data_IF_617634962800
#
_entry.id   IF_617634962800
#
_cell.length_a   1.000
_cell.length_b   1.000
_cell.length_c   1.000
_cell.angle_alpha   90.00
_cell.angle_beta   90.00
_cell.angle_gamma   90.00
#
_symmetry.space_group_name_H-M   'P 1'
#
loop_
_entity.id
_entity.type
_entity.pdbx_description
1 polymer ?
#
# COMPACT_ATOMS: atom_id res chain seq x y z
N UNK A 1 33.44 -7.91 5.35
CA UNK A 1 31.79 -6.59 5.71
C UNK A 1 32.63 -5.49 5.00
N UNK A 2 33.00 -5.37 3.77
CA UNK A 2 33.32 -4.06 3.13
C UNK A 2 32.90 -4.04 1.84
N UNK A 3 32.49 -5.01 0.81
CA UNK A 3 32.39 -4.64 -0.06
C UNK A 3 30.97 -4.79 -0.30
N UNK A 4 30.06 -5.43 0.62
CA UNK A 4 28.32 -4.82 0.83
C UNK A 4 28.36 -3.20 1.18
N UNK A 5 29.35 -2.20 1.57
CA UNK A 5 29.03 -1.26 1.75
C UNK A 5 29.65 0.18 0.56
N UNK A 6 29.77 -0.66 -0.09
CA UNK A 6 30.70 0.13 -1.71
C UNK A 6 29.47 -0.15 -2.40
N UNK A 7 28.50 -0.37 -2.90
CA UNK A 7 27.50 -1.24 -3.56
C UNK A 7 25.97 -0.20 -2.94
N UNK A 8 26.47 1.10 -2.68
CA UNK A 8 25.38 1.77 -2.07
C UNK A 8 25.15 3.07 -3.02
N UNK A 9 26.70 3.22 -4.06
CA UNK A 9 26.87 4.19 -4.47
C UNK A 9 26.80 3.81 -6.09
N UNK A 10 25.76 4.40 -6.22
CA UNK A 10 25.12 4.19 -8.19
C UNK A 10 24.04 3.50 -8.81
N UNK A 11 22.68 4.07 -8.27
CA UNK A 11 21.78 4.00 -9.46
C UNK A 11 21.15 5.55 -8.64
N UNK A 12 21.54 6.58 -9.40
CA UNK A 12 20.76 7.62 -9.72
C UNK A 12 19.52 7.66 -10.97
N UNK A 13 18.09 6.76 -10.54
CA UNK A 13 17.19 6.94 -11.51
C UNK A 13 16.65 8.51 -11.22
N UNK A 14 16.67 8.99 -11.92
CA UNK A 14 16.19 10.84 -12.59
C UNK A 14 14.61 10.24 -12.32
N UNK A 15 14.43 9.96 -11.31
CA UNK A 15 12.64 10.14 -10.59
C UNK A 15 11.95 11.37 -11.52
N UNK A 16 11.96 11.43 -12.87
CA UNK A 16 10.39 12.24 -13.67
C UNK A 16 9.85 12.97 -12.34
N UNK A 17 9.43 13.87 -12.21
CA UNK A 17 8.09 14.67 -11.43
C UNK A 17 7.33 14.09 -12.41
N UNK A 18 6.34 13.04 -11.66
CA UNK A 18 5.16 12.57 -12.48
C UNK A 18 4.18 13.38 -11.54
N UNK A 19 3.23 14.55 -12.02
CA UNK A 19 2.80 15.09 -11.98
C UNK A 19 1.76 14.13 -11.12
N UNK A 20 1.38 15.30 -9.36
CA UNK A 20 0.60 15.05 -8.45
C UNK A 20 -0.95 14.81 -9.41
N UNK A 21 -1.11 13.55 -9.69
CA UNK A 21 -2.78 13.35 -10.48
C UNK A 21 -3.53 13.97 -8.76
N UNK A 22 -4.34 14.70 -9.02
CA UNK A 22 -5.65 14.51 -8.17
C UNK A 22 -5.92 13.78 -7.31
N UNK A 23 -5.50 13.83 -5.75
CA UNK A 23 -5.97 12.31 -4.96
C UNK A 23 -7.35 12.34 -5.24
N UNK A 24 -8.31 11.55 -5.83
CA UNK A 24 -9.57 11.88 -6.04
C UNK A 24 -9.82 11.01 -4.40
N UNK A 25 -10.58 11.97 -3.58
CA UNK A 25 -11.28 11.67 -2.11
C UNK A 25 -12.11 10.52 -2.24
N UNK A 26 -11.59 9.50 -2.75
CA UNK A 26 -12.22 8.64 -2.90
C UNK A 26 -13.99 8.51 -2.02
N UNK A 27 -15.08 8.26 -2.67
CA UNK A 27 -16.40 8.41 -2.09
C UNK A 27 -16.54 7.37 -1.52
N UNK A 28 -17.11 7.08 -0.05
CA UNK A 28 -16.34 5.98 1.18
C UNK A 28 -16.95 4.17 0.70
N UNK A 29 -17.61 3.83 1.72
CA UNK A 29 -18.51 2.28 0.89
C UNK A 29 -19.07 2.86 -0.58
N UNK A 30 -18.65 2.12 -1.12
CA UNK A 30 -19.98 1.70 -2.20
C UNK A 30 -20.64 1.18 -1.96
N UNK A 31 -22.35 0.77 -1.50
CA UNK A 31 -23.32 -0.06 -1.65
C UNK A 31 -23.51 -1.01 -3.40
N UNK A 32 -23.10 -2.33 -3.12
CA UNK A 32 -23.71 -3.09 -4.34
C UNK A 32 -22.44 -2.75 -5.24
N UNK A 33 -21.27 -2.88 -5.10
CA UNK A 33 -20.13 -2.76 -5.88
C UNK A 33 -20.23 -3.76 -7.15
N UNK A 34 -20.15 -3.27 -8.31
CA UNK A 34 -19.56 -4.22 -9.30
C UNK A 34 -18.34 -4.89 -9.17
N UNK A 35 -18.35 -6.16 -10.26
CA UNK A 35 -17.43 -6.89 -10.67
C UNK A 35 -15.91 -5.86 -10.84
N UNK A 36 -16.48 -5.33 -11.67
CA UNK A 36 -15.31 -3.99 -12.10
C UNK A 36 -14.64 -3.27 -10.68
N UNK A 37 -15.25 -2.85 -10.35
CA UNK A 37 -15.09 -1.81 -8.82
C UNK A 37 -14.78 -2.14 -8.06
N UNK A 38 -14.63 -3.63 -7.70
CA UNK A 38 -13.51 -4.50 -6.76
C UNK A 38 -12.64 -4.58 -6.83
N UNK A 39 -12.67 -4.95 -8.58
CA UNK A 39 -11.30 -5.65 -9.08
C UNK A 39 -10.57 -4.49 -8.86
N UNK A 40 -11.14 -2.70 -9.29
CA UNK A 40 -10.49 -1.40 -9.71
C UNK A 40 -10.09 -1.30 -7.94
N UNK A 41 -10.74 -1.01 -7.14
CA UNK A 41 -10.43 -1.42 -5.50
C UNK A 41 -9.33 -1.81 -4.87
N UNK A 42 -9.24 -3.31 -5.30
CA UNK A 42 -7.97 -4.18 -5.06
C UNK A 42 -6.88 -3.59 -5.60
N UNK A 43 -7.00 -3.20 -6.66
CA UNK A 43 -5.76 -2.67 -7.67
C UNK A 43 -5.07 -1.54 -7.08
N UNK A 44 -5.96 -0.29 -6.85
CA UNK A 44 -5.82 0.67 -5.66
C UNK A 44 -5.30 0.34 -4.54
N UNK A 45 -5.82 -0.58 -3.61
CA UNK A 45 -4.96 -1.08 -2.29
C UNK A 45 -3.83 -1.06 -2.76
N UNK A 46 -3.14 -2.31 -3.88
CA UNK A 46 -2.01 -2.62 -3.96
C UNK A 46 -0.90 -1.49 -4.51
N UNK A 47 -1.28 -0.96 -5.29
CA UNK A 47 -0.67 0.68 -6.04
C UNK A 47 -0.24 1.22 -4.78
N UNK A 48 -1.37 1.90 -4.31
CA UNK A 48 -1.13 2.93 -3.08
C UNK A 48 -0.42 1.84 -1.80
N UNK A 49 -0.59 0.66 -1.72
CA UNK A 49 0.55 -0.33 -0.83
C UNK A 49 2.04 -0.39 -1.01
N UNK A 50 2.05 0.01 -2.50
CA UNK A 50 3.44 -0.29 -3.02
C UNK A 50 3.88 1.29 -2.78
N UNK A 51 3.27 2.43 -3.10
CA UNK A 51 3.36 3.56 -3.09
C UNK A 51 3.48 4.17 -1.75
N UNK A 52 3.17 3.79 -0.56
CA UNK A 52 3.19 3.61 0.82
C UNK A 52 4.98 3.15 0.94
N UNK A 53 5.40 1.92 0.69
CA UNK A 53 6.08 1.51 0.87
C UNK A 53 7.72 1.84 0.03
N UNK A 54 7.44 2.35 -1.33
CA UNK A 54 8.93 3.17 -1.31
C UNK A 54 8.43 4.70 -1.23
N UNK A 55 7.85 4.90 -0.84
CA UNK A 55 7.88 6.61 0.75
C UNK A 55 8.87 6.23 1.33
N UNK A 56 8.53 4.90 2.55
CA UNK A 56 9.11 4.20 3.25
C UNK A 56 10.88 4.44 3.13
N UNK A 57 10.85 3.89 2.32
CA UNK A 57 12.54 3.44 1.59
C UNK A 57 13.14 4.43 0.73
N UNK A 58 12.13 5.63 0.27
CA UNK A 58 13.04 6.91 -0.15
C UNK A 58 13.15 7.79 1.18
N UNK A 59 13.23 7.38 2.29
CA UNK A 59 12.81 8.41 3.37
C UNK A 59 12.24 9.77 3.17
N UNK A 60 11.01 9.71 2.42
CA UNK A 60 9.79 10.77 2.40
C UNK A 60 9.29 10.69 3.97
N UNK A 61 8.58 11.88 3.35
CA UNK A 61 8.34 12.63 4.66
C UNK A 61 6.99 12.02 5.56
N UNK A 62 6.82 11.96 6.63
CA UNK A 62 6.45 11.02 7.55
C UNK A 62 4.53 11.35 7.27
N UNK A 63 4.36 13.04 6.85
CA UNK A 63 2.82 13.00 6.77
C UNK A 63 2.30 12.48 5.45
N UNK A 64 2.98 12.05 4.16
CA UNK A 64 3.16 11.67 2.87
C UNK A 64 3.01 10.09 3.45
N UNK A 65 3.39 9.53 3.81
CA UNK A 65 3.55 8.44 4.26
C UNK A 65 2.18 7.98 5.10
N UNK A 66 1.99 8.68 5.50
CA UNK A 66 0.95 8.37 6.86
C UNK A 66 -0.56 8.48 5.70
N UNK A 67 -0.40 9.54 5.24
CA UNK A 67 -1.70 10.12 4.15
C UNK A 67 -1.66 8.57 3.01
N UNK A 68 -0.69 8.27 2.14
CA UNK A 68 -0.67 7.26 1.44
C UNK A 68 -1.61 5.78 2.36
N UNK A 69 -1.03 5.35 3.06
CA UNK A 69 -1.37 4.14 4.38
C UNK A 69 -3.16 4.66 4.70
N UNK A 70 -3.47 5.82 4.69
CA UNK A 70 -4.66 6.21 4.66
C UNK A 70 -5.55 6.38 3.59
N UNK A 71 -4.83 6.52 2.47
CA UNK A 71 -5.69 6.26 1.30
C UNK A 71 -5.85 4.71 1.03
N UNK A 72 -4.43 3.90 1.23
CA UNK A 72 -4.94 2.55 1.20
C UNK A 72 -6.10 1.62 1.90
N UNK A 73 -5.97 2.13 3.22
CA UNK A 73 -7.61 1.84 3.94
C UNK A 73 -8.96 1.78 3.00
N UNK A 74 -8.74 3.62 2.84
CA UNK A 74 -10.38 3.91 2.14
C UNK A 74 -10.03 2.94 0.92
N UNK A 75 -9.40 3.19 -0.18
CA UNK A 75 -9.38 1.71 -1.33
C UNK A 75 -9.95 0.26 -1.03
N UNK A 76 -9.31 -0.22 0.12
CA UNK A 76 -9.52 -1.54 0.45
C UNK A 76 -10.86 -1.86 1.35
N UNK A 77 -11.69 -0.47 2.02
CA UNK A 77 -13.20 -1.09 2.16
C UNK A 77 -14.09 -1.01 0.99
N UNK A 78 -13.55 -0.62 0.03
CA UNK A 78 -14.46 -1.06 -1.77
C UNK A 78 -13.84 -2.47 -2.00
N UNK A 79 -13.67 -3.16 -1.85
CA UNK A 79 -13.41 -4.23 -1.53
C UNK A 79 -14.42 -4.97 -1.42
N UNK A 80 -15.77 -5.09 -1.58
CA UNK A 80 -16.94 -5.24 -1.00
C UNK A 80 -17.12 -6.82 -1.75
N UNK A 81 -16.07 -8.22 -0.97
CA UNK A 81 -16.17 -9.49 -1.65
C UNK A 81 -16.01 -10.13 0.11
N UNK A 82 -16.75 -10.86 0.20
CA UNK A 82 -16.73 -12.10 1.59
C UNK A 82 -16.24 -13.14 1.19
N UNK A 83 -15.58 -13.41 -0.05
CA UNK A 83 -14.61 -14.73 -0.45
C UNK A 83 -13.35 -13.77 -0.02
N UNK A 84 -12.82 -12.82 -0.09
CA UNK A 84 -11.78 -11.72 0.62
C UNK A 84 -11.58 -11.31 1.74
N UNK A 85 -12.78 -11.19 2.26
CA UNK A 85 -13.03 -10.14 3.25
C UNK A 85 -12.15 -10.51 4.24
N UNK A 86 -11.57 -11.80 4.82
CA UNK A 86 -10.49 -12.41 5.44
C UNK A 86 -9.06 -11.79 5.45
N UNK A 87 -8.92 -12.07 3.90
CA UNK A 87 -7.27 -11.42 3.38
C UNK A 87 -7.38 -10.02 3.49
N UNK A 88 -8.33 -9.31 3.39
CA UNK A 88 -8.52 -8.21 3.55
C UNK A 88 -8.15 -7.34 4.57
N UNK A 89 -8.74 -7.86 5.81
CA UNK A 89 -8.46 -7.57 7.05
C UNK A 89 -7.51 -7.60 7.66
N UNK A 90 -6.43 -9.22 6.91
CA UNK A 90 -5.36 -9.35 7.67
C UNK A 90 -4.48 -7.66 6.90
N UNK A 91 -4.53 -8.19 5.68
CA UNK A 91 -3.82 -6.53 4.81
C UNK A 91 -3.93 -5.17 5.89
N UNK A 92 -5.59 -5.49 6.01
CA UNK A 92 -5.69 -3.90 6.71
C UNK A 92 -4.68 -4.04 8.32
N UNK A 93 -5.07 -5.10 8.98
CA UNK A 93 -3.89 -5.11 9.82
C UNK A 93 -2.54 -4.82 10.16
N UNK A 94 -1.64 -5.37 8.99
CA UNK A 94 -0.37 -4.97 8.82
C UNK A 94 -0.47 -3.05 8.25
N UNK A 95 -1.10 -2.92 7.34
CA UNK A 95 -1.55 -1.37 7.25
C UNK A 95 -1.65 -0.57 8.51
N UNK A 96 -2.38 -0.78 9.57
CA UNK A 96 -2.28 -0.49 10.69
C UNK A 96 -1.04 -0.45 11.64
N UNK A 97 -0.31 -1.49 11.76
CA UNK A 97 0.85 -1.72 12.38
C UNK A 97 2.20 -1.07 11.49
N UNK A 98 2.08 -0.91 10.24
CA UNK A 98 3.01 0.12 9.80
C UNK A 98 2.64 1.46 9.68
N UNK A 99 1.81 1.97 10.04
CA UNK A 99 0.83 3.23 10.10
C UNK A 99 1.54 3.72 11.77
N UNK A 100 1.56 2.79 12.51
CA UNK A 100 1.81 2.87 14.27
C UNK A 100 3.26 2.72 13.93
N UNK A 101 4.41 2.09 13.62
CA UNK A 101 5.56 2.05 13.51
C UNK A 101 5.93 3.28 12.57
N UNK A 102 5.37 4.12 12.36
CA UNK A 102 6.10 5.03 11.32
C UNK A 102 5.40 6.29 12.37
N UNK A 103 4.66 6.37 13.25
CA UNK A 103 4.91 7.04 14.19
C UNK A 103 5.74 7.27 15.29
N UNK A 104 6.23 5.93 15.32
CA UNK A 104 7.24 5.67 15.97
C UNK A 104 9.03 6.03 15.38
N UNK A 105 9.19 6.45 14.70
CA UNK A 105 10.08 6.64 13.73
C UNK A 105 10.79 5.26 13.32
N UNK A 106 10.51 4.48 13.22
CA UNK A 106 10.34 2.72 13.35
C UNK A 106 10.48 2.65 11.74
N UNK A 107 11.26 3.10 10.77
CA UNK A 107 11.10 2.64 9.20
C UNK A 107 11.32 1.35 9.23
N UNK A 108 12.28 0.65 9.35
CA UNK A 108 12.43 -0.78 9.15
C UNK A 108 11.55 -1.51 9.50
N UNK A 109 10.80 -1.21 10.55
CA UNK A 109 9.33 -2.32 11.26
C UNK A 109 8.54 -1.80 9.95
N UNK A 110 7.99 -0.51 9.47
CA UNK A 110 7.30 -0.02 8.68
C UNK A 110 6.67 -0.46 7.34
N UNK A 111 8.42 -1.20 6.93
CA UNK A 111 9.08 -1.67 5.18
C UNK A 111 8.55 -2.75 5.83
N UNK A 112 8.58 -3.88 6.35
CA UNK A 112 8.34 -5.04 6.60
C UNK A 112 6.74 -5.50 6.92
N UNK A 113 6.45 -4.68 7.48
CA UNK A 113 4.40 -4.29 7.53
C UNK A 113 3.97 -4.21 6.19
N UNK A 114 4.57 -3.18 5.39
CA UNK A 114 4.37 -2.86 4.30
C UNK A 114 4.31 -4.23 2.87
N UNK A 115 5.27 -4.37 2.91
CA UNK A 115 5.93 -5.91 2.37
C UNK A 115 5.05 -6.72 2.22
N UNK A 116 4.60 -7.08 3.51
CA UNK A 116 3.92 -7.97 3.92
C UNK A 116 2.35 -7.63 4.09
N UNK A 117 1.96 -6.55 4.11
CA UNK A 117 0.58 -5.84 3.15
C UNK A 117 0.63 -6.35 1.89
N UNK A 118 1.20 -5.27 1.15
CA UNK A 118 1.00 -5.54 -0.52
C UNK A 118 1.19 -7.10 -0.98
N UNK A 119 2.11 -8.17 -0.19
CA UNK A 119 1.84 -9.40 -0.50
C UNK A 119 0.49 -10.36 -0.48
N UNK A 120 -0.31 -9.57 0.90
CA UNK A 120 -1.54 -9.90 1.08
C UNK A 120 -2.52 -9.46 0.46
N UNK A 121 -2.41 -8.61 -0.40
CA UNK A 121 -3.35 -7.52 -1.26
C UNK A 121 -3.24 -8.13 -2.36
N UNK A 122 -1.64 -8.64 -2.70
CA UNK A 122 -1.54 -9.25 -4.29
C UNK A 122 -2.45 -11.01 -4.11
N UNK A 123 -2.49 -11.42 -3.04
CA UNK A 123 -3.60 -12.92 -2.40
C UNK A 123 -4.68 -12.85 -2.72
N UNK A 124 -5.17 -11.63 -1.94
CA UNK A 124 -6.98 -11.08 -2.31
C UNK A 124 -7.19 -10.87 -3.87
N UNK A 125 -6.20 -10.83 -4.69
CA UNK A 125 -6.40 -10.27 -6.41
C UNK A 125 -6.50 -11.28 -6.90
N UNK A 126 -5.59 -12.39 -6.30
CA UNK A 126 -5.44 -13.49 -6.82
C UNK A 126 -6.74 -14.33 -6.23
N UNK A 127 -7.18 -14.66 -5.43
CA UNK A 127 -8.14 -15.22 -4.80
C UNK A 127 -9.80 -14.44 -5.35
N UNK A 128 -9.61 -13.21 -5.58
CA UNK A 128 -10.87 -12.56 -6.58
C UNK A 128 -10.92 -13.26 -7.75
N UNK A 129 -9.91 -12.81 -8.51
CA UNK A 129 -9.75 -13.20 -10.03
C UNK A 129 -10.12 -15.05 -10.17
N UNK A 130 -9.90 -15.63 -9.10
CA UNK A 130 -9.86 -17.17 -8.83
C UNK A 130 -11.68 -17.63 -8.84
N UNK A 131 -12.42 -17.01 -8.21
CA UNK A 131 -13.90 -17.15 -8.76
C UNK A 131 -14.51 -16.41 -9.79
#
# INVERSE_FOLDING_TARGET
MDLLKKLLLAVSVTVAMSAMAPVATAAGKIENATAEEVSQAIEDAIRLSEEALTAVQNGTDEDTVLGLLKSTKQASKRIESNIVDRLRSKANSRISKARSAIRKGDNAKAESYLIEAVSIFKEVQSKYKAF
#
